data_IF_101232374159
#
_entry.id   IF_101232374159
#
_cell.length_a   1.000
_cell.length_b   1.000
_cell.length_c   1.000
_cell.angle_alpha   90.00
_cell.angle_beta   90.00
_cell.angle_gamma   90.00
#
_symmetry.space_group_name_H-M   'P 1'
#
loop_
_entity.id
_entity.type
_entity.pdbx_description
1 polymer ?
#
# COMPACT_ATOMS: atom_id res chain seq x y z
N UNK A 1 -19.18 84.73 -5.96
CA UNK A 1 -19.45 84.43 -7.31
C UNK A 1 -18.12 82.66 -7.13
N UNK A 2 -18.76 81.69 -7.86
CA UNK A 2 -18.24 80.04 -8.17
C UNK A 2 -18.31 79.38 -6.79
N UNK A 3 -18.83 78.10 -6.92
CA UNK A 3 -18.56 76.82 -7.07
C UNK A 3 -17.46 76.11 -6.02
N UNK A 4 -17.95 75.15 -6.14
CA UNK A 4 -18.34 73.79 -6.19
C UNK A 4 -17.69 72.69 -6.94
N UNK A 5 -17.54 71.96 -5.62
CA UNK A 5 -17.25 70.37 -5.85
C UNK A 5 -17.26 69.45 -4.05
N UNK A 6 -17.92 68.44 -4.60
CA UNK A 6 -17.55 67.33 -3.39
C UNK A 6 -17.01 66.79 -4.39
N UNK A 7 -15.80 65.73 -3.32
CA UNK A 7 -15.06 64.34 -3.58
C UNK A 7 -14.87 63.77 -2.26
N UNK A 8 -15.06 62.82 -2.33
CA UNK A 8 -14.57 61.23 -1.27
C UNK A 8 -13.24 60.90 -2.25
N UNK A 9 -12.85 60.47 -0.71
CA UNK A 9 -10.87 59.25 -1.05
C UNK A 9 -10.93 59.01 0.37
N UNK A 10 -10.47 58.18 0.75
CA UNK A 10 -10.56 56.88 0.16
C UNK A 10 -9.59 55.73 1.19
N UNK A 11 -10.04 55.08 1.62
CA UNK A 11 -9.76 53.83 3.00
C UNK A 11 -8.03 53.51 2.00
N UNK A 12 -7.34 53.36 2.18
CA UNK A 12 -5.84 52.36 1.80
C UNK A 12 -6.12 51.16 2.19
N UNK A 13 -6.57 49.79 1.65
CA UNK A 13 -6.42 48.74 1.86
C UNK A 13 -5.08 48.86 1.99
N UNK A 14 -4.04 48.14 2.49
CA UNK A 14 -2.43 47.28 2.11
C UNK A 14 -3.06 45.43 1.86
N UNK A 15 -2.81 45.12 0.44
CA UNK A 15 -2.65 44.22 0.09
C UNK A 15 -1.08 43.31 0.66
N UNK A 16 -1.50 42.14 1.31
CA UNK A 16 -0.97 41.50 1.94
C UNK A 16 -0.52 40.74 0.16
N UNK A 17 0.84 40.20 0.19
CA UNK A 17 1.51 39.04 -0.81
C UNK A 17 0.87 38.38 -0.79
N UNK A 18 0.39 37.37 -1.62
CA UNK A 18 0.32 35.74 -1.63
C UNK A 18 1.57 35.15 -1.89
N UNK A 19 1.94 33.95 -0.87
CA UNK A 19 2.37 32.66 -1.37
C UNK A 19 4.05 32.86 -0.55
N UNK A 20 4.06 32.64 0.91
CA UNK A 20 5.66 32.17 0.89
C UNK A 20 5.04 30.44 1.07
N UNK A 21 5.49 29.29 -0.11
CA UNK A 21 5.85 27.88 0.40
C UNK A 21 6.33 27.47 1.46
N UNK A 22 4.88 26.42 2.17
CA UNK A 22 5.63 26.05 3.55
C UNK A 22 6.91 25.10 2.97
N UNK A 23 7.71 24.83 4.04
CA UNK A 23 9.24 24.31 3.51
C UNK A 23 8.35 22.65 4.02
N UNK A 24 8.62 22.15 3.12
CA UNK A 24 8.45 20.41 3.13
C UNK A 24 8.72 19.73 4.12
N UNK A 25 9.72 20.41 5.11
CA UNK A 25 10.20 19.71 6.28
C UNK A 25 9.40 20.07 7.22
N UNK A 26 8.66 20.99 7.52
CA UNK A 26 8.05 21.28 8.76
C UNK A 26 6.12 20.32 9.22
N UNK A 27 6.14 19.68 7.64
CA UNK A 27 4.97 18.90 7.86
C UNK A 27 5.09 17.65 8.56
N UNK A 28 6.19 16.82 8.27
CA UNK A 28 6.84 15.79 9.25
C UNK A 28 6.96 15.91 10.72
N UNK A 29 7.36 16.99 10.84
CA UNK A 29 7.56 17.03 12.94
C UNK A 29 6.19 16.74 13.50
N UNK A 30 4.76 16.77 12.88
CA UNK A 30 3.51 16.61 13.57
C UNK A 30 3.26 15.36 13.62
N UNK A 31 4.19 14.16 13.07
CA UNK A 31 3.73 12.58 12.91
C UNK A 31 5.12 11.76 13.77
N UNK A 32 5.54 12.49 14.33
CA UNK A 32 6.77 11.48 15.25
C UNK A 32 5.97 10.08 16.25
N UNK A 33 5.10 10.00 15.96
CA UNK A 33 4.36 8.34 16.61
C UNK A 33 3.67 7.64 15.37
N UNK A 34 3.59 7.82 14.67
CA UNK A 34 3.02 7.08 13.19
C UNK A 34 3.87 6.62 12.60
N UNK A 35 3.96 4.97 12.80
CA UNK A 35 4.80 4.46 11.80
C UNK A 35 4.00 3.58 10.61
N UNK A 36 4.34 4.33 9.68
CA UNK A 36 4.44 4.04 8.17
C UNK A 36 4.37 3.02 7.36
N UNK A 37 4.01 2.32 7.09
CA UNK A 37 4.23 0.96 5.96
C UNK A 37 4.10 1.11 4.63
N UNK A 38 4.85 0.66 4.52
CA UNK A 38 4.83 -0.07 3.09
C UNK A 38 4.43 -1.02 2.49
N UNK A 39 3.00 -1.34 1.94
CA UNK A 39 2.63 -2.86 1.53
C UNK A 39 2.49 -3.11 0.30
N UNK A 40 2.97 -4.47 -0.38
CA UNK A 40 3.59 -4.29 -1.91
C UNK A 40 3.03 -6.11 -2.03
N UNK A 41 2.61 -5.78 -3.06
CA UNK A 41 2.37 -7.52 -3.36
C UNK A 41 3.42 -7.14 -4.83
N UNK A 42 3.84 -8.51 -4.75
CA UNK A 42 4.58 -8.49 -6.16
C UNK A 42 4.98 -10.26 -6.80
N UNK A 43 5.62 -10.07 -7.82
CA UNK A 43 5.84 -11.42 -9.11
C UNK A 43 6.84 -11.34 -9.37
N UNK A 44 7.16 -12.27 -10.50
CA UNK A 44 8.44 -12.13 -11.62
C UNK A 44 8.19 -11.27 -12.75
N UNK A 45 9.27 -10.72 -13.33
CA UNK A 45 9.21 -9.84 -14.20
C UNK A 45 8.32 -10.64 -15.46
N UNK A 46 7.28 -9.87 -16.18
CA UNK A 46 6.84 -10.25 -17.23
C UNK A 46 5.23 -9.84 -16.95
N UNK A 47 5.08 -10.07 -15.45
CA UNK A 47 3.68 -10.45 -15.11
C UNK A 47 2.94 -9.12 -14.14
N UNK A 48 2.10 -8.72 -13.76
CA UNK A 48 1.37 -7.87 -13.27
C UNK A 48 1.17 -8.09 -12.03
N UNK A 49 1.94 -7.48 -10.57
CA UNK A 49 1.55 -7.22 -9.42
C UNK A 49 -0.08 -6.90 -9.07
N UNK A 50 -0.41 -7.41 -8.01
CA UNK A 50 -1.66 -7.03 -7.73
C UNK A 50 -1.45 -6.39 -6.25
N UNK A 51 -1.70 -5.80 -5.15
CA UNK A 51 -2.04 -5.50 -4.20
C UNK A 51 -3.57 -4.93 -3.46
N UNK A 52 -3.46 -5.71 -2.18
CA UNK A 52 -5.09 -5.50 -1.71
C UNK A 52 -4.30 -5.33 -0.01
N UNK A 53 -5.19 -4.27 0.38
CA UNK A 53 -5.16 -4.15 1.69
C UNK A 53 -6.85 -3.86 2.57
N UNK A 54 -6.64 -5.15 3.24
CA UNK A 54 -8.14 -4.93 4.27
C UNK A 54 -7.69 -5.12 5.44
N UNK A 55 -8.47 -3.79 5.97
CA UNK A 55 -9.04 -3.94 7.71
C UNK A 55 -9.73 -4.90 8.36
N UNK A 56 -9.70 -5.71 8.81
CA UNK A 56 -10.32 -6.29 9.58
C UNK A 56 -11.74 -5.49 10.41
N UNK A 57 -12.50 -5.67 10.24
CA UNK A 57 -13.81 -4.54 11.43
C UNK A 57 -14.65 -5.49 11.74
N UNK A 58 -14.90 -6.13 12.90
CA UNK A 58 -15.35 -7.58 12.91
C UNK A 58 -15.91 -8.69 12.27
N UNK A 59 -15.14 -9.17 11.23
CA UNK A 59 -15.17 -10.16 10.28
C UNK A 59 -15.37 -9.29 8.55
N UNK A 60 -15.40 -7.93 8.80
CA UNK A 60 -15.96 -7.50 7.44
C UNK A 60 -14.47 -6.59 7.06
N UNK A 61 -14.06 -7.03 5.94
CA UNK A 61 -12.97 -6.80 5.50
C UNK A 61 -12.55 -5.49 4.39
N UNK A 62 -12.67 -4.34 4.82
CA UNK A 62 -12.61 -3.26 3.91
C UNK A 62 -11.51 -3.21 3.61
N UNK A 63 -11.16 -2.95 2.31
CA UNK A 63 -10.15 -3.18 1.39
C UNK A 63 -10.13 -2.10 1.07
N UNK A 64 -8.28 -1.58 0.44
CA UNK A 64 -7.78 -0.38 -0.75
C UNK A 64 -6.99 -1.61 -1.32
N UNK A 65 -7.22 -1.45 -2.54
CA UNK A 65 -6.61 -2.43 -3.92
C UNK A 65 -6.17 -1.67 -5.14
N UNK A 66 -4.85 -1.65 -5.34
CA UNK A 66 -4.07 -1.41 -6.70
C UNK A 66 -3.35 -2.66 -7.79
N UNK A 67 -3.19 -2.24 -8.97
CA UNK A 67 -2.23 -3.74 -9.45
C UNK A 67 -1.29 -2.92 -10.77
N UNK A 68 -0.70 -3.42 -11.06
CA UNK A 68 0.28 -2.85 -12.26
C UNK A 68 -0.35 -2.14 -13.53
N UNK A 69 -1.56 -2.24 -13.52
CA UNK A 69 -2.38 -1.52 -14.67
C UNK A 69 -3.43 -0.43 -14.16
N UNK A 70 -3.41 -0.38 -12.88
CA UNK A 70 -4.23 0.75 -12.57
C UNK A 70 -3.87 1.97 -12.62
N UNK A 71 -2.54 2.37 -12.97
CA UNK A 71 -1.47 3.89 -13.30
C UNK A 71 -1.79 4.35 -12.06
N UNK A 72 -1.65 3.80 -10.77
CA UNK A 72 -1.50 4.41 -9.55
C UNK A 72 -2.72 4.47 -9.20
N UNK A 73 -3.81 4.29 -9.83
CA UNK A 73 -5.15 4.56 -8.68
C UNK A 73 -5.64 3.46 -7.95
N UNK A 74 -5.84 4.06 -6.47
CA UNK A 74 -6.67 2.78 -5.46
C UNK A 74 -7.72 3.02 -5.42
N UNK A 75 -8.54 1.52 -5.35
CA UNK A 75 -9.66 1.14 -5.56
C UNK A 75 -10.30 0.85 -4.38
N UNK A 76 -11.81 0.82 -3.93
CA UNK A 76 -11.95 0.36 -2.60
C UNK A 76 -12.96 -1.18 -3.07
N UNK A 77 -12.80 -2.05 -2.17
CA UNK A 77 -14.07 -2.99 -1.73
C UNK A 77 -13.96 -3.23 -0.32
N UNK A 78 -15.32 -4.23 -0.24
CA UNK A 78 -15.55 -4.78 0.69
C UNK A 78 -16.39 -5.85 0.83
N UNK A 79 -15.51 -6.96 1.77
CA UNK A 79 -16.18 -8.32 2.13
C UNK A 79 -16.78 -8.62 2.71
N UNK A 80 -17.87 -8.69 2.77
CA UNK A 80 -18.90 -9.30 3.97
C UNK A 80 -19.04 -10.60 4.30
N UNK A 81 -17.94 -11.01 5.18
CA UNK A 81 -18.26 -12.63 5.80
C UNK A 81 -19.95 -12.99 5.34
N UNK A 82 -19.85 -14.67 4.38
CA UNK A 82 -20.67 -15.44 4.72
C UNK A 82 -21.00 -16.90 6.02
N UNK A 83 -19.47 -16.72 5.55
CA UNK A 83 -18.99 -17.86 7.22
C UNK A 83 -17.65 -17.06 7.69
N UNK A 84 -17.48 -17.68 9.01
CA UNK A 84 -16.36 -17.36 9.22
C UNK A 84 -15.88 -19.08 10.38
N UNK A 85 -14.97 -19.25 10.23
CA UNK A 85 -14.66 -20.52 11.09
C UNK A 85 -13.33 -20.27 12.08
N UNK A 86 -12.54 -19.16 11.56
CA UNK A 86 -11.47 -18.73 12.62
C UNK A 86 -10.61 -17.21 12.10
N UNK A 87 -11.09 -16.24 13.09
CA UNK A 87 -10.14 -15.55 12.84
C UNK A 87 -11.43 -14.38 11.51
N UNK A 88 -10.10 -14.57 10.53
CA UNK A 88 -10.52 -14.11 8.78
C UNK A 88 -10.90 -15.21 8.03
N UNK A 89 -10.55 -16.66 8.15
CA UNK A 89 -11.20 -17.44 7.68
C UNK A 89 -12.23 -18.02 7.42
N UNK A 90 -12.85 -18.18 6.04
CA UNK A 90 -14.00 -18.09 5.78
C UNK A 90 -14.35 -17.72 4.48
N UNK A 91 -15.64 -17.59 3.98
CA UNK A 91 -16.29 -17.17 2.58
C UNK A 91 -16.78 -15.83 2.99
N UNK A 92 -16.86 -15.16 1.68
CA UNK A 92 -16.96 -13.26 2.22
C UNK A 92 -17.43 -13.38 0.44
N UNK A 93 -18.88 -12.52 0.44
CA UNK A 93 -19.01 -11.98 -0.82
C UNK A 93 -18.66 -11.08 -0.71
N UNK A 94 -18.25 -10.42 -1.78
CA UNK A 94 -17.04 -8.85 -2.15
C UNK A 94 -17.93 -7.73 -3.32
N UNK A 95 -17.76 -6.78 -2.93
CA UNK A 95 -18.27 -5.86 -3.61
C UNK A 95 -17.18 -4.52 -3.71
N UNK A 96 -16.83 -4.15 -5.11
CA UNK A 96 -15.71 -3.24 -5.11
C UNK A 96 -16.46 -2.39 -6.60
N UNK A 97 -15.14 -1.61 -6.95
CA UNK A 97 -15.42 -0.79 -8.22
C UNK A 97 -13.90 -1.09 -8.82
N UNK A 98 -14.62 -1.05 -10.26
CA UNK A 98 -13.42 -1.27 -11.12
C UNK A 98 -12.59 0.18 -11.84
N UNK A 99 -11.19 -0.11 -12.20
CA UNK A 99 -10.60 1.70 -12.68
C UNK A 99 -12.00 2.04 -13.54
N UNK A 100 -12.38 1.47 -14.54
CA UNK A 100 -14.08 2.04 -15.49
C UNK A 100 -14.51 2.64 -14.36
N UNK A 101 -14.74 2.68 -13.10
CA UNK A 101 -15.79 3.20 -12.56
C UNK A 101 -17.16 2.06 -12.09
N UNK A 102 -17.18 0.74 -12.82
CA UNK A 102 -18.24 0.34 -12.52
C UNK A 102 -18.05 -0.93 -11.37
N UNK A 103 -19.51 -0.82 -10.98
CA UNK A 103 -19.25 -1.96 -9.64
C UNK A 103 -19.23 -3.57 -9.97
N UNK A 104 -18.53 -4.15 -9.54
CA UNK A 104 -18.41 -5.73 -9.21
C UNK A 104 -18.88 -5.93 -8.04
N UNK A 105 -19.25 -7.50 -8.21
CA UNK A 105 -19.63 -8.34 -7.27
C UNK A 105 -18.92 -9.78 -7.38
N UNK A 106 -18.21 -10.49 -6.39
CA UNK A 106 -17.47 -11.75 -6.35
C UNK A 106 -17.73 -12.46 -4.98
N UNK A 107 -17.45 -13.44 -5.24
CA UNK A 107 -16.57 -13.86 -3.55
C UNK A 107 -15.44 -14.14 -3.46
N UNK A 108 -14.92 -14.42 -2.20
CA UNK A 108 -13.78 -14.57 -1.99
C UNK A 108 -13.37 -15.55 -0.68
N UNK A 109 -13.34 -16.55 -1.22
CA UNK A 109 -12.24 -17.77 0.12
C UNK A 109 -11.13 -17.38 0.72
N UNK A 110 -11.03 -17.57 2.03
CA UNK A 110 -9.34 -17.47 2.54
C UNK A 110 -9.74 -18.49 3.86
N UNK A 111 -8.52 -18.84 3.76
CA UNK A 111 -7.90 -20.34 4.14
C UNK A 111 -6.39 -20.07 4.61
N UNK A 112 -6.16 -20.02 6.46
CA UNK A 112 -4.46 -20.22 6.74
C UNK A 112 -3.93 -21.00 6.21
N UNK A 113 -2.55 -20.69 6.03
CA UNK A 113 -1.88 -21.68 5.32
C UNK A 113 -0.46 -21.43 6.66
N UNK A 114 -0.58 -20.58 7.30
CA UNK A 114 0.42 -20.64 8.56
C UNK A 114 -0.09 -19.52 9.44
N UNK A 115 0.85 -19.33 10.36
CA UNK A 115 0.04 -18.18 12.09
C UNK A 115 -0.47 -17.02 11.40
N UNK A 116 0.02 -16.67 10.87
CA UNK A 116 0.09 -15.09 10.21
C UNK A 116 -0.21 -15.10 8.48
N UNK A 117 -0.46 -16.12 7.85
CA UNK A 117 -0.13 -16.34 6.26
C UNK A 117 -1.17 -16.72 5.70
N UNK A 118 -1.93 -16.78 4.81
CA UNK A 118 -3.70 -16.94 4.13
C UNK A 118 -3.34 -17.45 2.58
N UNK A 119 -4.45 -18.03 2.10
CA UNK A 119 -4.76 -18.33 0.84
C UNK A 119 -5.61 -17.52 0.89
N UNK A 120 -6.07 -16.45 -0.58
CA UNK A 120 -6.84 -16.28 -0.96
C UNK A 120 -7.31 -16.39 -2.15
N UNK A 121 -8.71 -17.16 -2.46
CA UNK A 121 -9.16 -17.27 -3.84
C UNK A 121 -10.26 -16.55 -3.89
N UNK A 122 -10.73 -15.84 -5.18
CA UNK A 122 -11.60 -15.00 -5.89
C UNK A 122 -11.91 -15.91 -6.92
N UNK A 123 -13.43 -16.08 -6.78
CA UNK A 123 -13.87 -16.42 -8.11
C UNK A 123 -14.28 -16.01 -9.63
N UNK A 124 -13.00 -14.34 -10.19
CA UNK A 124 -12.92 -14.49 -11.01
C UNK A 124 -11.54 -15.20 -11.76
N UNK A 125 -11.47 -16.64 -10.94
CA UNK A 125 -9.82 -17.11 -10.97
C UNK A 125 -8.31 -16.76 -10.34
N UNK A 126 -8.60 -15.25 -9.69
CA UNK A 126 -7.48 -14.98 -8.81
C UNK A 126 -7.33 -15.38 -7.58
N UNK A 127 -5.45 -15.71 -7.53
CA UNK A 127 -5.62 -16.48 -6.46
C UNK A 127 -4.17 -15.34 -5.79
N UNK A 128 -4.20 -15.18 -4.25
CA UNK A 128 -3.74 -14.27 -3.34
C UNK A 128 -2.56 -15.15 -2.19
N UNK A 129 -1.66 -14.21 -1.83
CA UNK A 129 -1.00 -14.93 -0.68
C UNK A 129 -0.96 -13.29 0.18
N UNK A 130 -1.70 -13.56 1.39
CA UNK A 130 -1.81 -12.54 2.39
C UNK A 130 -0.87 -12.64 4.00
N UNK A 131 -0.34 -11.28 4.50
CA UNK A 131 0.44 -11.54 5.75
C UNK A 131 -0.93 -10.47 6.72
N UNK A 132 -1.46 -11.38 7.79
CA UNK A 132 -2.21 -10.78 8.83
C UNK A 132 -1.28 -9.84 9.94
N UNK A 133 -1.11 -9.24 9.82
CA UNK A 133 -0.66 -8.04 10.75
C UNK A 133 -1.52 -7.14 11.85
N UNK A 134 -2.19 -7.75 13.02
CA UNK A 134 -2.67 -7.14 14.02
C UNK A 134 -4.29 -7.45 13.23
N UNK A 135 -5.04 -6.51 12.94
CA UNK A 135 -6.48 -5.84 12.23
C UNK A 135 -5.99 -5.74 10.63
N UNK A 136 -4.61 -5.75 10.54
CA UNK A 136 -4.76 -5.79 8.45
C UNK A 136 -4.20 -7.08 8.49
N UNK A 137 -4.83 -6.90 7.05
CA UNK A 137 -4.50 -8.04 6.23
C UNK A 137 -3.92 -7.82 4.74
N UNK A 138 -2.62 -7.85 4.78
CA UNK A 138 -1.88 -7.22 3.31
C UNK A 138 -1.70 -8.40 2.46
N UNK A 139 -2.47 -8.34 1.19
CA UNK A 139 -2.10 -9.35 0.36
C UNK A 139 -1.54 -8.76 -1.01
N UNK A 140 -0.87 -9.86 -1.73
CA UNK A 140 -0.06 -9.66 -3.11
C UNK A 140 -1.43 -10.78 -3.81
N UNK A 141 -1.44 -10.22 -5.16
CA UNK A 141 -2.92 -11.31 -5.76
C UNK A 141 -2.24 -11.16 -7.07
N UNK A 142 -3.19 -12.36 -8.02
CA UNK A 142 -2.28 -12.43 -9.55
C UNK A 142 -1.37 -13.29 -9.79
N UNK A 143 -0.94 -13.46 -11.11
CA UNK A 143 -0.03 -14.70 -11.19
C UNK A 143 1.71 -14.79 -10.80
N UNK A 144 1.36 -16.20 -9.69
CA UNK A 144 2.40 -16.53 -8.70
C UNK A 144 2.54 -15.29 -8.26
N UNK A 145 1.54 -14.84 -6.99
CA UNK A 145 1.93 -13.94 -5.98
C UNK A 145 2.38 -14.27 -5.11
N UNK A 146 3.29 -13.02 -4.57
CA UNK A 146 3.88 -12.60 -2.95
C UNK A 146 3.63 -11.75 -2.59
N UNK A 147 3.47 -11.43 -1.30
CA UNK A 147 3.62 -10.19 -0.79
C UNK A 147 4.52 -9.95 0.38
N UNK A 148 4.75 -8.91 0.64
CA UNK A 148 5.52 -7.54 1.64
C UNK A 148 4.97 -7.01 2.27
N UNK A 149 5.33 -6.54 3.64
CA UNK A 149 4.64 -5.57 4.57
C UNK A 149 6.21 -5.18 5.38
N UNK A 150 6.51 -3.53 4.76
CA UNK A 150 7.49 -2.85 5.71
C UNK A 150 7.17 -1.93 6.30
N UNK A 151 7.59 -2.15 7.59
CA UNK A 151 7.93 -0.75 8.29
C UNK A 151 9.04 0.33 7.97
N UNK A 152 8.51 1.32 7.60
CA UNK A 152 9.43 2.46 7.09
C UNK A 152 9.59 3.50 8.11
N UNK A 153 11.08 3.69 8.31
CA UNK A 153 12.00 4.72 9.14
C UNK A 153 11.50 5.84 8.44
N UNK A 154 11.79 7.18 8.77
CA UNK A 154 11.78 8.47 8.71
C UNK A 154 12.65 8.86 7.20
N UNK A 155 13.91 8.18 7.68
CA UNK A 155 15.56 7.95 6.69
C UNK A 155 14.94 7.10 5.19
N UNK A 156 13.90 6.91 5.15
CA UNK A 156 12.81 5.97 3.76
C UNK A 156 13.21 4.79 3.81
N UNK A 157 14.35 3.80 4.73
CA UNK A 157 14.39 2.54 4.51
C UNK A 157 13.13 2.08 5.49
N UNK A 158 13.16 0.32 5.08
CA UNK A 158 12.13 -0.70 5.31
C UNK A 158 12.47 -1.39 6.06
N UNK A 159 11.81 -2.30 6.78
CA UNK A 159 12.02 -3.39 7.48
C UNK A 159 10.81 -4.08 7.84
N UNK A 160 10.88 -5.30 7.42
CA UNK A 160 9.50 -6.11 7.04
C UNK A 160 9.77 -7.78 6.43
N UNK A 161 8.35 -8.07 6.62
CA UNK A 161 8.64 -9.38 6.43
C UNK A 161 8.14 -9.56 5.25
N UNK A 162 8.24 -10.84 4.20
CA UNK A 162 7.57 -10.93 2.92
C UNK A 162 7.21 -12.73 2.68
N UNK A 163 6.68 -12.94 2.04
CA UNK A 163 6.04 -14.40 1.59
C UNK A 163 5.65 -14.86 0.34
N UNK A 164 5.42 -15.89 -0.21
CA UNK A 164 5.08 -16.52 -1.41
C UNK A 164 4.43 -17.54 -1.27
N UNK A 165 3.22 -18.36 -2.37
CA UNK A 165 2.64 -19.45 -1.91
C UNK A 165 3.42 -20.27 -2.00
N UNK A 166 4.31 -20.82 -2.49
CA UNK A 166 5.38 -22.09 -2.51
C UNK A 166 6.10 -21.73 -0.70
N UNK A 167 5.87 -21.14 -0.52
CA UNK A 167 6.54 -21.11 1.34
C UNK A 167 5.43 -21.67 2.17
N UNK A 168 4.86 -21.70 2.14
CA UNK A 168 3.88 -22.78 2.82
C UNK A 168 3.38 -22.06 4.09
N UNK A 169 3.34 -20.84 3.95
CA UNK A 169 2.94 -20.18 5.64
C UNK A 169 4.23 -19.69 6.07
N UNK A 170 5.59 -19.97 5.86
CA UNK A 170 7.00 -19.15 6.45
C UNK A 170 6.88 -17.64 5.88
N UNK A 171 7.49 -17.28 6.89
CA UNK A 171 7.43 -15.57 6.82
C UNK A 171 9.08 -15.06 6.86
N UNK A 172 9.52 -14.49 5.33
CA UNK A 172 10.88 -14.85 5.27
C UNK A 172 11.18 -13.14 5.99
N UNK A 173 12.13 -12.52 6.47
CA UNK A 173 12.92 -11.20 7.14
C UNK A 173 13.36 -10.29 5.67
N UNK A 174 13.03 -9.28 5.21
CA UNK A 174 14.25 -8.22 4.67
C UNK A 174 14.58 -7.02 5.07
N UNK A 175 15.03 -6.51 4.88
CA UNK A 175 15.40 -4.92 4.86
C UNK A 175 15.89 -3.68 3.53
N UNK A 176 15.23 -3.25 3.20
CA UNK A 176 15.63 -1.71 2.34
C UNK A 176 15.92 -0.58 3.09
N UNK A 177 17.46 -0.47 2.58
CA UNK A 177 18.43 0.50 3.08
C UNK A 177 19.23 1.43 2.40
N UNK A 178 19.64 2.65 2.80
CA UNK A 178 20.27 3.23 1.67
C UNK A 178 19.31 4.07 0.32
N UNK A 179 19.86 4.79 -0.21
CA UNK A 179 18.82 5.52 -0.94
C UNK A 179 18.68 7.36 -0.83
N UNK A 180 18.41 7.26 0.45
CA UNK A 180 18.59 8.96 0.99
C UNK A 180 16.67 8.85 0.31
N UNK A 181 15.85 8.69 0.30
CA UNK A 181 14.38 8.59 1.00
C UNK A 181 13.63 7.38 0.10
N UNK A 182 12.46 7.06 0.42
CA UNK A 182 11.12 6.25 -0.16
C UNK A 182 11.80 6.14 -1.81
N UNK A 183 11.45 7.16 -2.61
CA UNK A 183 11.49 6.58 -3.96
C UNK A 183 13.38 6.66 -4.39
N UNK A 184 13.77 5.94 -3.93
CA UNK A 184 15.12 5.95 -4.28
C UNK A 184 15.72 4.07 -4.72
N UNK A 185 16.69 3.82 -5.86
CA UNK A 185 17.79 2.38 -5.52
C UNK A 185 17.77 2.62 -3.95
N UNK A 186 17.13 1.42 -3.71
CA UNK A 186 18.35 0.97 -1.73
C UNK A 186 19.03 -0.66 -2.31
N UNK A 187 19.55 -0.95 -1.52
CA UNK A 187 20.09 -2.01 -0.97
C UNK A 187 19.18 -2.80 -0.57
N UNK A 188 19.21 -3.99 -0.39
CA UNK A 188 18.40 -5.32 0.24
C UNK A 188 18.88 -6.04 1.05
N UNK A 189 18.67 -6.78 2.13
CA UNK A 189 19.28 -7.98 2.94
C UNK A 189 18.15 -8.74 3.60
N UNK A 190 18.23 -9.98 3.52
CA UNK A 190 16.82 -10.43 4.14
C UNK A 190 17.52 -11.79 4.12
N UNK A 191 16.98 -12.41 4.80
CA UNK A 191 16.81 -14.46 5.26
C UNK A 191 15.57 -14.65 4.66
N UNK A 192 15.31 -15.95 3.62
CA UNK A 192 14.40 -16.33 3.46
C UNK A 192 13.00 -17.37 4.39
N UNK A 193 11.87 -17.85 4.03
CA UNK A 193 11.38 -18.61 4.86
C UNK A 193 11.92 -19.98 5.55
N UNK A 194 13.14 -20.11 4.71
CA UNK A 194 13.65 -21.74 4.72
C UNK A 194 14.82 -21.44 5.42
N UNK A 195 15.54 -20.15 5.82
CA UNK A 195 16.45 -19.15 6.50
C UNK A 195 17.59 -18.87 5.75
N UNK A 196 17.96 -19.20 4.17
CA UNK A 196 18.67 -18.58 3.03
C UNK A 196 19.02 -16.98 3.30
N UNK A 197 20.31 -17.18 3.62
CA UNK A 197 19.96 -15.29 3.46
C UNK A 197 20.64 -14.53 2.17
N UNK A 198 20.54 -13.43 1.93
CA UNK A 198 20.24 -12.64 0.52
C UNK A 198 20.34 -11.49 0.52
N UNK A 199 21.06 -10.98 -0.76
CA UNK A 199 21.32 -9.19 -0.90
C UNK A 199 20.64 -9.65 -2.26
N UNK A 200 20.18 -8.23 -2.47
CA UNK A 200 19.82 -7.74 -3.42
C UNK A 200 19.85 -5.73 -3.65
N UNK A 201 18.95 -5.28 -4.61
CA UNK A 201 18.61 -4.06 -5.15
C UNK A 201 17.33 -3.88 -4.99
N UNK A 202 16.73 -3.43 -4.82
CA UNK A 202 14.99 -2.15 -5.16
C UNK A 202 15.11 -1.24 -5.24
N UNK A 203 14.55 -0.99 -6.47
CA UNK A 203 14.34 0.50 -7.01
C UNK A 203 12.63 0.99 -6.68
N UNK A 204 12.49 1.85 -6.01
CA UNK A 204 11.08 2.60 -5.65
C UNK A 204 10.86 3.87 -6.49
N UNK A 205 9.92 3.88 -7.11
CA UNK A 205 9.53 4.70 -8.04
C UNK A 205 8.03 4.87 -7.42
N UNK A 206 7.35 6.20 -7.22
CA UNK A 206 5.96 6.41 -7.13
C UNK A 206 5.50 6.60 -8.49
N UNK A 207 4.40 6.36 -8.47
CA UNK A 207 3.13 6.09 -9.36
C UNK A 207 1.81 6.93 -8.87
N UNK A 208 1.51 7.97 -9.17
CA UNK A 208 0.37 8.67 -8.54
C UNK A 208 0.34 8.59 -6.82
N UNK A 209 -0.86 7.27 -6.87
CA UNK A 209 -1.27 6.96 -5.07
C UNK A 209 -0.57 5.60 -4.52
N UNK A 210 0.28 4.80 -5.62
CA UNK A 210 0.76 3.74 -5.66
C UNK A 210 2.45 4.52 -5.50
N UNK A 211 2.69 2.50 -5.91
CA UNK A 211 4.35 2.82 -5.39
C UNK A 211 4.74 1.72 -6.57
N UNK A 212 5.93 1.68 -7.43
CA UNK A 212 6.42 0.53 -8.37
C UNK A 212 7.95 0.18 -7.63
N UNK A 213 7.69 -1.21 -7.31
CA UNK A 213 8.95 -1.86 -6.80
C UNK A 213 9.68 -2.48 -7.96
N UNK A 214 10.63 -2.59 -8.04
CA UNK A 214 11.93 -3.06 -8.98
C UNK A 214 13.05 -4.09 -8.70
N UNK A 215 13.13 -5.40 -8.27
CA UNK A 215 14.12 -6.15 -7.86
C UNK A 215 15.12 -6.34 -8.48
N UNK A 216 16.53 -6.23 -8.20
CA UNK A 216 17.68 -6.57 -9.38
C UNK A 216 18.08 -8.07 -10.08
N UNK A 217 17.27 -8.83 -8.79
CA UNK A 217 16.61 -10.55 -8.89
C UNK A 217 15.88 -10.44 -10.04
N UNK A 218 14.79 -9.84 -10.30
CA UNK A 218 14.25 -9.43 -11.47
C UNK A 218 12.57 -9.47 -11.13
N UNK A 219 11.84 -9.49 -9.62
CA UNK A 219 10.90 -9.51 -9.19
C UNK A 219 10.22 -7.59 -9.37
N UNK A 220 8.79 -7.71 -9.84
CA UNK A 220 8.49 -6.37 -10.00
C UNK A 220 7.22 -6.65 -8.91
N UNK A 221 6.84 -4.59 -8.50
CA UNK A 221 5.94 -4.57 -7.49
C UNK A 221 5.17 -3.73 -7.56
N UNK A 222 4.06 -3.56 -6.49
CA UNK A 222 3.04 -2.38 -6.27
C UNK A 222 2.99 -2.48 -5.19
N UNK A 223 2.87 -0.92 -4.59
CA UNK A 223 2.63 -0.79 -3.34
C UNK A 223 1.98 0.53 -2.98
N UNK A 224 1.40 0.12 -1.84
CA UNK A 224 0.62 1.13 -0.91
C UNK A 224 1.09 1.16 0.42
N UNK A 225 1.13 3.12 0.67
CA UNK A 225 1.45 3.40 1.65
C UNK A 225 0.60 3.56 2.70
N UNK A 226 0.60 2.72 3.89
CA UNK A 226 -0.47 3.69 5.18
C UNK A 226 0.11 3.91 6.51
N UNK A 227 -0.47 4.47 7.14
CA UNK A 227 -0.08 4.88 8.17
C UNK A 227 -1.05 3.98 9.61
N UNK A 228 -0.10 3.18 10.69
CA UNK A 228 -0.90 3.18 11.33
C UNK A 228 -1.31 3.81 12.41
N UNK A 229 -2.99 3.75 12.93
CA UNK A 229 -2.97 5.14 14.29
C UNK A 229 -3.32 4.27 15.18
#
# INVERSE_FOLDING_TARGET
>A
MRSGLWVFLGLCLWLLPAGVGRPEGQARAQDAGRTEYLMVGYTSKGRVPGVAVYRNENGTLRGRWTNGQAQGRILTETAVPQSLTDGIEGTYETTGTNPDGRMYRGKLGIRKLGDKVYLLAWTNGETGVGILAGQVLVVGYGEQPGVALYALKADGSGDGGWTTLDMQGGIGREQFYGGGGLTATHRTKGVSPTGQPYEAAVTITKEGNAYRLAWSTGEVGIGLLTTAR
#
